data_IF_815751507253
#
_entry.id   IF_815751507253
#
_cell.length_a   1.000
_cell.length_b   1.000
_cell.length_c   1.000
_cell.angle_alpha   90.00
_cell.angle_beta   90.00
_cell.angle_gamma   90.00
#
_symmetry.space_group_name_H-M   'P 1'
#
loop_
_entity.id
_entity.type
_entity.pdbx_description
1 polymer ?
#
# COMPACT_ATOMS: atom_id res chain seq x y z
N UNK A 1 23.78 32.18 14.82
CA UNK A 1 22.34 31.99 14.41
C UNK A 1 22.42 31.19 14.04
N UNK A 2 23.09 29.99 13.86
CA UNK A 2 22.94 28.96 13.34
C UNK A 2 22.24 27.41 13.66
N UNK A 3 21.51 27.44 14.69
CA UNK A 3 21.52 26.34 15.18
C UNK A 3 19.77 25.90 15.57
N UNK A 4 18.98 27.22 14.97
CA UNK A 4 17.54 27.16 14.63
C UNK A 4 17.47 26.89 13.34
N UNK A 5 18.02 26.57 12.69
CA UNK A 5 17.88 26.75 11.01
C UNK A 5 17.71 24.59 10.71
N UNK A 6 18.79 24.07 11.35
CA UNK A 6 18.83 22.80 11.38
C UNK A 6 17.22 22.04 11.96
N UNK A 7 17.38 22.63 13.42
CA UNK A 7 16.30 21.82 14.07
C UNK A 7 14.98 21.94 13.56
N UNK A 8 14.80 23.25 12.92
CA UNK A 8 13.59 23.22 11.99
C UNK A 8 13.51 22.31 10.63
N UNK A 9 14.79 22.14 10.11
CA UNK A 9 14.85 21.04 9.02
C UNK A 9 14.55 19.66 9.44
N UNK A 10 15.12 19.13 10.23
CA UNK A 10 14.80 18.07 10.67
C UNK A 10 13.85 17.36 11.55
N UNK A 11 12.93 18.44 12.07
CA UNK A 11 11.26 18.22 12.06
C UNK A 11 10.73 18.41 11.06
N UNK A 12 10.72 19.30 10.41
CA UNK A 12 10.34 19.44 8.83
C UNK A 12 10.32 18.13 8.00
N UNK A 13 11.40 17.13 8.11
CA UNK A 13 12.03 16.02 7.45
C UNK A 13 11.27 14.82 8.07
N UNK A 14 11.04 14.98 9.61
CA UNK A 14 10.36 13.66 10.42
C UNK A 14 9.05 14.02 9.96
N UNK A 15 8.32 15.04 10.26
CA UNK A 15 6.80 15.18 9.71
C UNK A 15 5.99 14.59 8.69
N UNK A 16 7.11 14.69 7.16
CA UNK A 16 7.12 14.28 6.01
C UNK A 16 7.19 12.78 6.21
N UNK A 17 8.06 12.22 6.52
CA UNK A 17 7.86 11.10 6.78
C UNK A 17 6.78 10.32 7.57
N UNK A 18 6.28 10.86 8.55
CA UNK A 18 5.09 10.09 9.39
C UNK A 18 3.90 10.37 8.37
N UNK A 19 3.84 11.70 7.98
CA UNK A 19 2.77 11.84 6.87
C UNK A 19 3.03 10.38 5.41
N UNK A 20 3.76 10.67 5.23
CA UNK A 20 4.45 9.30 3.83
C UNK A 20 3.47 8.03 4.31
N UNK A 21 4.46 7.79 5.42
CA UNK A 21 3.90 6.39 6.46
C UNK A 21 1.92 6.37 6.43
N UNK A 22 1.83 6.88 6.98
CA UNK A 22 0.23 7.05 7.28
C UNK A 22 -0.42 6.79 6.53
N UNK A 23 -0.16 7.86 5.14
CA UNK A 23 -0.51 8.00 3.87
C UNK A 23 -0.42 5.97 3.26
N UNK A 24 0.09 5.65 3.35
CA UNK A 24 0.76 4.07 2.78
C UNK A 24 -0.12 3.39 3.56
N UNK A 25 -0.48 3.48 4.87
CA UNK A 25 -1.18 2.37 6.32
C UNK A 25 -2.65 2.46 5.43
N UNK A 26 -3.06 3.68 5.64
CA UNK A 26 -4.23 3.76 5.06
C UNK A 26 -4.59 3.22 3.69
N UNK A 27 -4.16 3.43 2.82
CA UNK A 27 -4.22 2.84 1.29
C UNK A 27 -4.47 1.24 1.52
N UNK A 28 -3.57 0.73 2.63
CA UNK A 28 -3.41 -1.07 2.62
C UNK A 28 -4.29 -0.87 3.48
N UNK A 29 -5.05 -0.31 4.98
CA UNK A 29 -6.28 -0.60 5.28
C UNK A 29 -7.36 -0.46 4.33
N UNK A 30 -7.65 0.51 3.41
CA UNK A 30 -8.77 0.06 2.36
C UNK A 30 -8.74 -0.46 1.39
N UNK A 31 -7.44 -1.16 0.87
CA UNK A 31 -7.45 -2.24 -0.18
C UNK A 31 -8.12 -4.33 0.76
N UNK A 32 -7.14 -3.95 2.21
CA UNK A 32 -7.76 -4.87 3.16
C UNK A 32 -9.13 -4.76 3.03
N UNK A 33 -9.66 -3.80 3.41
CA UNK A 33 -11.46 -3.55 3.68
C UNK A 33 -12.06 -4.25 2.15
N UNK A 34 -11.55 -3.63 0.83
CA UNK A 34 -12.06 -4.07 -0.18
C UNK A 34 -11.85 -5.35 -0.37
N UNK A 35 -10.78 -6.44 0.25
CA UNK A 35 -10.62 -7.75 -0.90
C UNK A 35 -11.47 -8.56 0.57
N UNK A 36 -11.83 -8.23 1.78
CA UNK A 36 -12.83 -8.45 2.51
C UNK A 36 -14.45 -8.65 1.52
N UNK A 37 -14.77 -7.49 1.14
CA UNK A 37 -16.07 -7.57 0.44
C UNK A 37 -16.15 -8.36 -0.49
N UNK A 38 -14.82 -8.35 -1.11
CA UNK A 38 -14.46 -9.32 -2.54
C UNK A 38 -15.23 -10.73 -2.14
N UNK A 39 -14.29 -11.10 -1.10
CA UNK A 39 -14.63 -12.52 -0.13
C UNK A 39 -15.98 -12.40 0.03
N UNK A 40 -16.63 -11.94 0.46
CA UNK A 40 -17.84 -12.49 1.36
C UNK A 40 -18.95 -12.39 -0.38
N UNK A 41 -18.51 -11.64 -1.39
CA UNK A 41 -19.17 -10.53 -2.61
C UNK A 41 -19.26 -12.86 -3.77
N UNK A 42 -18.41 -13.06 -3.43
CA UNK A 42 -18.01 -14.75 -4.09
C UNK A 42 -18.76 -15.76 -3.96
N UNK A 43 -20.09 -15.66 -2.55
CA UNK A 43 -20.85 -16.75 -2.62
C UNK A 43 -22.22 -16.87 -3.19
N UNK A 44 -22.49 -15.84 -4.22
CA UNK A 44 -23.55 -15.82 -5.17
C UNK A 44 -22.55 -16.20 -6.71
N UNK A 45 -21.42 -16.18 -7.42
CA UNK A 45 -21.22 -16.61 -8.26
C UNK A 45 -21.27 -17.79 -8.96
N UNK A 46 -21.41 -17.88 -10.12
CA UNK A 46 -21.06 -19.52 -10.84
C UNK A 46 -19.60 -19.97 -10.51
N UNK A 47 -18.98 -21.46 -10.20
CA UNK A 47 -18.23 -21.95 -10.44
C UNK A 47 -16.87 -21.56 -11.22
N UNK A 48 -17.01 -21.58 -12.20
CA UNK A 48 -16.00 -20.76 -13.04
C UNK A 48 -15.53 -19.58 -13.20
N UNK A 49 -16.78 -18.81 -13.06
CA UNK A 49 -15.93 -17.00 -12.27
C UNK A 49 -15.61 -17.08 -10.95
N UNK A 50 -16.06 -18.28 -10.25
CA UNK A 50 -15.65 -17.87 -8.69
C UNK A 50 -14.07 -18.44 -8.45
N UNK A 51 -13.86 -19.30 -9.26
CA UNK A 51 -12.41 -19.97 -9.56
C UNK A 51 -11.16 -18.92 -10.22
N UNK A 52 -11.99 -18.26 -10.93
CA UNK A 52 -11.14 -16.90 -11.94
C UNK A 52 -10.63 -16.01 -10.64
N UNK A 53 -12.24 -15.57 -10.35
CA UNK A 53 -11.71 -14.12 -8.76
C UNK A 53 -11.39 -14.89 -7.73
N UNK A 54 -10.97 -16.19 -7.43
CA UNK A 54 -10.60 -16.47 -6.05
C UNK A 54 -8.85 -16.58 -6.33
N UNK A 55 -8.34 -16.42 -7.46
CA UNK A 55 -7.59 -16.73 -7.84
C UNK A 55 -6.57 -15.19 -7.85
N UNK A 56 -7.28 -14.40 -8.33
CA UNK A 56 -7.18 -12.71 -8.67
C UNK A 56 -6.84 -12.14 -7.44
N UNK A 57 -8.17 -12.66 -6.35
CA UNK A 57 -8.02 -12.41 -4.98
C UNK A 57 -7.15 -12.94 -4.12
N UNK A 58 -6.63 -14.09 -4.35
CA UNK A 58 -5.48 -14.53 -3.69
C UNK A 58 -3.97 -13.44 -4.24
N UNK A 59 -3.81 -13.26 -5.79
CA UNK A 59 -2.99 -12.25 -5.81
C UNK A 59 -2.88 -10.99 -4.88
N UNK A 60 -4.00 -10.32 -5.44
CA UNK A 60 -4.47 -9.02 -4.82
C UNK A 60 -3.85 -8.92 -3.12
N UNK A 61 -4.54 -10.20 -2.51
CA UNK A 61 -4.10 -10.38 -0.57
C UNK A 61 -2.90 -10.37 -0.58
N UNK A 62 -1.70 -11.29 -1.24
CA UNK A 62 -0.50 -11.10 -1.56
C UNK A 62 0.47 -9.94 -1.66
N UNK A 63 -0.08 -8.98 -2.93
CA UNK A 63 0.35 -7.93 -3.28
C UNK A 63 0.69 -6.89 -1.65
N UNK A 64 -1.00 -6.93 -1.36
CA UNK A 64 -1.41 -6.21 0.14
C UNK A 64 -0.50 -6.47 1.09
N UNK A 65 0.28 -7.78 1.20
CA UNK A 65 1.05 -8.38 2.30
C UNK A 65 2.39 -8.05 2.21
N UNK A 66 2.52 -8.22 1.08
CA UNK A 66 4.03 -6.95 0.41
C UNK A 66 4.01 -5.88 0.71
N UNK A 67 2.72 -4.97 0.34
CA UNK A 67 2.77 -3.71 0.52
C UNK A 67 2.91 -3.31 2.12
N UNK A 68 2.40 -4.55 3.23
CA UNK A 68 2.80 -4.04 4.43
C UNK A 68 3.50 -4.03 4.81
N UNK A 69 4.73 -5.02 4.16
CA UNK A 69 6.14 -5.16 4.34
C UNK A 69 7.33 -4.58 4.04
N UNK A 70 6.67 -4.00 2.77
CA UNK A 70 7.39 -2.47 2.30
C UNK A 70 7.32 -1.37 3.29
N UNK A 71 6.18 -1.07 4.00
CA UNK A 71 5.71 -0.11 4.81
C UNK A 71 6.54 -0.28 6.16
N UNK A 72 6.52 -1.62 6.68
CA UNK A 72 7.55 -2.02 7.84
C UNK A 72 8.80 -1.56 7.28
N UNK A 73 9.59 -1.83 6.39
CA UNK A 73 10.87 -2.08 6.24
C UNK A 73 11.51 -0.20 5.87
N UNK A 74 9.86 0.21 5.06
CA UNK A 74 10.48 1.75 5.08
C UNK A 74 10.01 2.74 6.42
N UNK A 75 9.51 2.70 7.73
CA UNK A 75 9.44 2.79 8.89
C UNK A 75 10.65 2.45 9.92
N UNK A 76 11.54 1.21 9.59
CA UNK A 76 12.86 1.12 9.91
C UNK A 76 13.77 1.55 9.21
N UNK A 77 13.66 1.94 8.33
CA UNK A 77 15.21 2.90 7.59
C UNK A 77 15.29 3.77 7.66
N UNK A 78 16.65 4.18 8.00
CA UNK A 78 17.46 4.94 8.15
C UNK A 78 17.27 6.17 7.12
N UNK A 79 17.75 7.83 7.78
CA UNK A 79 17.60 8.72 6.75
C UNK A 79 18.02 8.75 5.44
N UNK A 80 19.27 8.30 5.56
CA UNK A 80 20.03 7.86 4.00
C UNK A 80 19.32 7.10 2.94
N UNK A 81 18.55 6.00 3.65
CA UNK A 81 18.09 4.97 2.69
C UNK A 81 16.42 4.70 2.66
N UNK A 82 16.28 6.12 3.33
CA UNK A 82 14.41 6.19 3.40
C UNK A 82 14.41 7.27 2.05
N UNK A 83 15.00 7.50 0.83
CA UNK A 83 14.85 8.46 -0.23
C UNK A 83 14.40 7.19 -1.57
N UNK A 84 15.23 6.50 -1.20
CA UNK A 84 15.51 5.28 -2.08
C UNK A 84 13.88 4.37 -2.38
N UNK A 85 14.19 4.32 -0.84
CA UNK A 85 13.23 3.05 0.07
C UNK A 85 12.12 3.48 -0.37
N UNK A 86 11.55 5.02 -0.07
CA UNK A 86 10.42 5.35 -0.91
C UNK A 86 9.82 6.00 -2.26
N UNK A 87 10.81 5.73 -3.35
CA UNK A 87 10.75 5.22 -4.64
C UNK A 87 10.57 4.27 -4.67
N UNK A 88 11.20 2.84 -4.50
CA UNK A 88 10.78 1.59 -4.86
C UNK A 88 9.36 1.50 -3.96
N UNK A 89 9.09 1.76 -2.86
CA UNK A 89 7.81 2.09 -2.46
C UNK A 89 6.53 2.83 -3.28
N UNK A 90 6.83 3.02 -3.71
CA UNK A 90 6.00 4.37 -4.36
C UNK A 90 5.99 3.76 -5.75
N UNK A 91 6.39 3.04 -6.42
CA UNK A 91 6.49 2.52 -7.86
C UNK A 91 5.55 1.16 -7.47
N UNK A 92 5.32 0.00 -6.38
CA UNK A 92 5.21 -0.88 -5.96
C UNK A 92 3.35 -0.45 -5.88
N UNK A 93 3.35 0.42 -4.62
CA UNK A 93 2.06 1.03 -4.21
C UNK A 93 1.33 1.00 -5.36
N UNK A 94 2.03 2.07 -6.50
CA UNK A 94 1.06 2.43 -7.72
C UNK A 94 0.57 0.86 -8.22
N UNK A 95 1.60 0.19 -8.82
CA UNK A 95 1.37 -1.19 -8.95
C UNK A 95 -0.18 -1.53 -9.02
N UNK A 96 0.07 -2.12 -6.99
CA UNK A 96 -0.86 -2.30 -6.64
C UNK A 96 -2.13 -1.54 -6.73
N UNK A 97 -2.40 -0.20 -6.93
CA UNK A 97 -3.21 0.95 -6.61
C UNK A 97 -3.85 0.30 -8.06
N UNK A 98 -2.99 0.26 -9.47
CA UNK A 98 -3.66 -0.09 -10.67
C UNK A 98 -3.95 -1.44 -10.60
N UNK A 99 -3.84 -2.73 -10.34
CA UNK A 99 -4.29 -3.94 -10.11
C UNK A 99 -5.79 -3.91 -9.37
N UNK A 100 -5.80 -3.23 -8.18
CA UNK A 100 -7.10 -3.15 -7.55
C UNK A 100 -8.00 -2.37 -8.45
N UNK A 101 -7.52 -1.07 -9.02
CA UNK A 101 -8.49 -0.47 -10.13
C UNK A 101 -8.61 -1.48 -11.26
N UNK A 102 -8.36 -2.18 -11.56
CA UNK A 102 -8.61 -3.25 -12.95
C UNK A 102 -9.14 -4.26 -12.48
N UNK A 103 -9.17 -4.63 -11.15
CA UNK A 103 -10.44 -5.69 -10.89
C UNK A 103 -11.47 -5.28 -10.31
N UNK A 104 -11.82 -3.74 -9.92
CA UNK A 104 -12.82 -3.48 -9.63
C UNK A 104 -13.69 -3.15 -10.79
N UNK A 105 -13.00 -2.57 -11.97
CA UNK A 105 -13.66 -1.88 -13.02
C UNK A 105 -13.70 -3.31 -14.42
N UNK A 106 -13.32 -4.62 -13.80
CA UNK A 106 -13.97 -5.79 -14.41
C UNK A 106 -15.22 -6.65 -13.88
N UNK A 107 -15.75 -5.80 -13.08
CA UNK A 107 -16.94 -6.68 -12.22
C UNK A 107 -18.16 -5.67 -12.80
N UNK A 108 -17.90 -5.17 -13.39
CA UNK A 108 -18.95 -4.09 -14.01
C UNK A 108 -19.37 -4.50 -15.54
#
# INVERSE_FOLDING_TARGET
>A
MSNDSRNDQDRANAQLKEAVLNKKRVQIEAWSAQIEQLQEGMSGLADSVRSTTRQRLDDLSNARNQATAQLEQLQQSSQENWDALLQQSDAFFHDLADRFHRFASKND
#
